data_IF_486018892588
#
_entry.id   IF_486018892588
#
_cell.length_a   1.000
_cell.length_b   1.000
_cell.length_c   1.000
_cell.angle_alpha   90.00
_cell.angle_beta   90.00
_cell.angle_gamma   90.00
#
_symmetry.space_group_name_H-M   'P 1'
#
loop_
_entity.id
_entity.type
_entity.pdbx_description
1 polymer ?
#
# COMPACT_ATOMS: atom_id res chain seq x y z
N UNK A 1 11.99 27.66 -13.15
CA UNK A 1 13.44 27.08 -13.27
C UNK A 1 13.50 26.86 -11.66
N UNK A 2 14.87 25.74 -11.11
CA UNK A 2 14.72 25.28 -9.96
C UNK A 2 15.34 26.44 -9.25
N UNK A 3 16.00 27.37 -9.51
CA UNK A 3 17.12 28.49 -8.59
C UNK A 3 15.75 29.33 -7.83
N UNK A 4 15.27 29.63 -8.89
CA UNK A 4 14.21 30.74 -8.21
C UNK A 4 12.99 29.87 -7.12
N UNK A 5 12.86 28.68 -7.00
CA UNK A 5 12.53 27.99 -5.77
C UNK A 5 13.25 27.91 -4.36
N UNK A 6 14.57 27.30 -4.84
CA UNK A 6 15.56 27.16 -3.91
C UNK A 6 15.67 29.03 -2.54
N UNK A 7 15.53 30.25 -3.94
CA UNK A 7 15.65 31.23 -3.43
C UNK A 7 14.53 31.29 -2.79
N UNK A 8 13.29 31.06 -2.82
CA UNK A 8 12.04 31.37 -2.26
C UNK A 8 12.06 30.46 -0.73
N UNK A 9 12.63 29.41 -0.99
CA UNK A 9 12.86 28.27 0.26
C UNK A 9 13.55 29.07 1.06
N UNK A 10 14.77 29.47 0.74
CA UNK A 10 15.80 30.17 1.65
C UNK A 10 15.01 31.27 2.75
N UNK A 11 14.58 32.20 1.43
CA UNK A 11 13.87 33.43 1.93
C UNK A 11 12.71 32.86 2.84
N UNK A 12 11.88 31.67 2.68
CA UNK A 12 10.99 31.45 3.82
C UNK A 12 11.64 30.50 4.98
N UNK A 13 12.76 30.24 5.04
CA UNK A 13 12.97 29.62 5.89
C UNK A 13 13.91 30.43 7.26
N UNK A 14 14.37 31.70 6.80
CA UNK A 14 14.89 32.78 7.35
C UNK A 14 13.76 33.63 7.88
N UNK A 15 12.29 33.56 7.77
CA UNK A 15 11.20 34.24 8.31
C UNK A 15 11.47 33.29 9.78
N UNK A 16 11.01 34.40 10.72
CA UNK A 16 10.74 34.19 12.15
C UNK A 16 9.47 33.37 12.34
N UNK A 17 8.67 33.41 10.88
CA UNK A 17 7.78 32.08 11.06
C UNK A 17 7.71 31.42 9.65
N UNK A 18 8.34 30.45 9.29
CA UNK A 18 8.35 30.09 8.16
C UNK A 18 6.94 29.92 7.80
N UNK A 19 5.93 29.69 7.95
CA UNK A 19 4.58 29.63 7.88
C UNK A 19 3.82 30.27 6.86
N UNK A 20 4.03 31.35 7.27
CA UNK A 20 3.53 32.42 7.12
C UNK A 20 4.00 32.92 4.87
N UNK A 21 5.16 32.42 4.91
CA UNK A 21 5.63 32.33 3.18
C UNK A 21 4.19 31.94 2.41
N UNK A 22 3.93 32.06 1.35
CA UNK A 22 2.96 31.98 0.55
C UNK A 22 3.36 30.35 -0.05
N UNK A 23 4.86 30.16 0.20
CA UNK A 23 5.32 28.54 -0.56
C UNK A 23 4.13 27.82 0.79
N UNK A 24 3.93 27.77 1.79
CA UNK A 24 3.70 27.58 2.76
C UNK A 24 1.86 28.02 2.95
N UNK A 25 1.57 29.15 3.14
CA UNK A 25 0.19 29.30 2.70
C UNK A 25 -1.11 28.76 2.51
N UNK A 26 -0.72 27.99 1.44
CA UNK A 26 -1.96 27.49 0.67
C UNK A 26 -1.85 25.95 0.79
N UNK A 27 -0.75 25.32 1.84
CA UNK A 27 -0.79 23.65 1.54
C UNK A 27 -1.99 23.28 2.67
N UNK A 28 -3.04 21.99 1.98
CA UNK A 28 -4.11 21.64 2.46
C UNK A 28 -3.53 20.88 4.08
N UNK A 29 -2.47 20.03 4.12
CA UNK A 29 -2.32 19.67 4.27
C UNK A 29 -0.72 19.79 5.64
N UNK A 30 -0.27 20.82 5.39
CA UNK A 30 0.43 21.58 6.65
C UNK A 30 -0.39 22.32 7.87
N UNK A 31 -1.25 21.24 8.06
CA UNK A 31 -2.29 21.72 9.10
C UNK A 31 -2.04 20.64 10.53
N UNK A 32 -2.32 21.24 11.62
CA UNK A 32 -1.86 20.05 13.15
C UNK A 32 -2.21 18.73 13.04
N UNK A 33 -3.52 18.27 11.85
CA UNK A 33 -4.38 16.79 11.69
C UNK A 33 -3.05 16.21 10.71
N UNK A 34 -2.43 16.91 9.20
CA UNK A 34 -1.87 16.36 9.25
C UNK A 34 -0.47 16.20 9.01
N UNK A 35 0.18 17.21 9.99
CA UNK A 35 1.51 16.63 10.65
C UNK A 35 1.51 15.17 11.81
N UNK A 36 0.24 15.41 12.64
CA UNK A 36 -0.09 14.42 13.11
C UNK A 36 -0.36 12.90 11.81
N UNK A 37 -0.89 12.89 11.06
CA UNK A 37 -0.56 12.00 9.85
C UNK A 37 0.55 11.72 9.73
N UNK A 38 0.75 12.39 9.06
CA UNK A 38 2.65 12.41 8.74
C UNK A 38 3.59 11.50 9.96
N UNK A 39 3.44 12.04 11.18
CA UNK A 39 4.38 11.24 12.00
C UNK A 39 4.14 10.40 12.62
N UNK A 40 2.90 9.67 12.15
CA UNK A 40 2.11 8.27 12.82
C UNK A 40 2.41 7.65 11.75
N UNK A 41 1.99 7.85 10.47
CA UNK A 41 2.58 7.26 9.15
C UNK A 41 3.80 6.77 9.36
N UNK A 42 5.14 7.96 9.63
CA UNK A 42 6.49 7.45 9.84
C UNK A 42 6.78 6.21 10.67
N UNK A 43 6.55 6.48 12.10
CA UNK A 43 6.33 5.53 13.13
C UNK A 43 5.46 3.86 12.92
N UNK A 44 4.67 4.18 11.93
CA UNK A 44 3.72 3.35 11.66
C UNK A 44 5.20 2.22 10.71
N UNK A 45 5.43 3.17 9.46
CA UNK A 45 6.43 2.85 8.56
C UNK A 45 8.00 1.88 9.22
N UNK A 46 8.44 2.43 10.35
CA UNK A 46 9.48 2.14 11.06
C UNK A 46 9.33 0.47 11.84
N UNK A 47 8.01 0.90 12.43
CA UNK A 47 7.86 -0.64 12.88
C UNK A 47 7.31 -1.75 12.16
N UNK A 48 6.74 -1.17 11.00
CA UNK A 48 6.46 -1.94 9.59
C UNK A 48 8.11 -2.65 9.28
N UNK A 49 9.33 -1.50 9.03
CA UNK A 49 10.33 -1.95 8.53
C UNK A 49 11.27 -2.99 9.42
N UNK A 50 11.21 -2.80 10.48
CA UNK A 50 11.62 -3.68 11.90
C UNK A 50 11.09 -5.19 11.55
N UNK A 51 9.59 -5.25 11.51
CA UNK A 51 8.76 -6.74 11.39
C UNK A 51 9.53 -7.28 10.19
N UNK A 52 9.28 -6.64 8.96
CA UNK A 52 9.95 -7.17 7.82
C UNK A 52 11.32 -7.53 7.84
N UNK A 53 12.12 -6.94 8.59
CA UNK A 53 13.77 -7.02 8.59
C UNK A 53 13.60 -8.70 9.63
N UNK A 54 13.03 -8.51 10.52
CA UNK A 54 12.88 -9.62 11.44
C UNK A 54 12.34 -11.22 11.06
N UNK A 55 11.54 -10.45 10.14
CA UNK A 55 10.59 -11.58 9.22
C UNK A 55 11.27 -12.43 8.11
N UNK A 56 12.02 -11.74 7.14
CA UNK A 56 12.68 -11.79 6.21
C UNK A 56 14.30 -12.28 6.23
N UNK A 57 15.28 -11.29 6.83
CA UNK A 57 16.40 -11.64 6.94
C UNK A 57 16.90 -12.38 8.06
N UNK A 58 16.27 -12.20 9.14
CA UNK A 58 16.70 -12.63 10.62
C UNK A 58 15.55 -14.25 10.59
N UNK A 59 14.11 -14.54 9.91
CA UNK A 59 13.36 -15.42 9.92
C UNK A 59 13.11 -15.95 11.43
N UNK A 60 13.09 -14.97 12.21
CA UNK A 60 13.04 -14.99 13.94
C UNK A 60 11.28 -14.83 14.19
N UNK A 61 10.46 -14.24 12.93
CA UNK A 61 9.07 -14.41 13.21
C UNK A 61 8.31 -15.00 12.07
N UNK A 62 7.52 -15.21 12.42
CA UNK A 62 5.87 -15.84 11.24
C UNK A 62 6.08 -14.81 10.14
N UNK A 63 6.35 -14.91 8.90
CA UNK A 63 5.79 -14.06 7.81
C UNK A 63 4.13 -13.68 7.81
N UNK A 64 3.69 -12.79 8.15
CA UNK A 64 2.44 -12.77 8.21
C UNK A 64 1.97 -12.01 6.95
N UNK A 65 1.32 -13.03 5.90
CA UNK A 65 1.15 -12.40 4.49
C UNK A 65 -0.62 -12.26 4.34
N UNK A 66 -0.30 -10.83 4.13
CA UNK A 66 -1.69 -10.81 4.05
C UNK A 66 -2.25 -10.10 2.46
N UNK A 67 -3.31 -10.70 1.96
CA UNK A 67 -3.94 -10.75 0.28
C UNK A 67 -3.93 -11.72 -0.65
N UNK A 68 -3.51 -11.55 -1.78
CA UNK A 68 -3.39 -12.23 -2.29
C UNK A 68 -2.15 -13.41 -2.79
N UNK A 69 -1.04 -13.01 -1.82
CA UNK A 69 0.15 -13.57 -1.56
C UNK A 69 -0.41 -15.08 -0.52
N UNK A 70 -1.28 -14.88 0.15
CA UNK A 70 -1.65 -15.66 1.47
C UNK A 70 -2.34 -16.66 0.83
N UNK A 71 -2.98 -16.49 -0.24
CA UNK A 71 -4.04 -17.73 -1.22
C UNK A 71 -3.13 -18.58 -1.77
N UNK A 72 -1.61 -17.67 -2.66
CA UNK A 72 -0.55 -18.24 -3.14
C UNK A 72 0.17 -19.42 -1.73
N UNK A 73 0.44 -18.92 -0.72
CA UNK A 73 1.55 -19.71 0.13
C UNK A 73 0.22 -20.93 0.38
N UNK A 74 -0.92 -20.41 0.54
CA UNK A 74 -2.19 -21.46 1.22
C UNK A 74 -1.85 -22.40 0.30
N UNK A 75 -2.00 -22.37 -0.79
CA UNK A 75 -2.04 -23.02 -2.31
C UNK A 75 -0.91 -23.94 -2.80
N UNK A 76 0.35 -23.58 -2.31
CA UNK A 76 1.34 -23.72 -2.24
C UNK A 76 1.43 -25.32 -1.08
N UNK A 77 1.59 -24.64 -0.10
CA UNK A 77 1.63 -25.81 1.06
C UNK A 77 0.45 -26.79 0.65
N UNK A 78 -0.67 -26.24 0.58
CA UNK A 78 -1.88 -26.92 0.70
C UNK A 78 -1.52 -28.56 -1.05
N UNK A 79 -0.98 -27.76 -1.82
CA UNK A 79 -0.43 -28.59 -2.91
C UNK A 79 0.61 -29.46 -2.77
N UNK A 80 1.83 -29.28 -1.90
CA UNK A 80 2.48 -30.01 -0.95
C UNK A 80 2.27 -31.00 -0.13
N UNK A 81 1.42 -30.62 0.91
CA UNK A 81 1.13 -31.71 1.66
C UNK A 81 0.07 -32.79 0.84
N UNK A 82 -1.00 -32.13 -0.48
CA UNK A 82 -1.46 -33.15 -0.94
C UNK A 82 -0.66 -33.89 -1.85
N UNK A 83 0.04 -33.24 -2.43
CA UNK A 83 0.89 -34.23 -3.34
C UNK A 83 1.97 -35.65 -2.49
N UNK A 84 2.36 -35.18 -1.30
CA UNK A 84 3.01 -36.07 -0.82
C UNK A 84 2.01 -37.40 0.03
N UNK A 85 0.69 -36.55 -0.01
CA UNK A 85 -0.70 -37.77 0.56
C UNK A 85 -1.10 -37.97 -1.15
N UNK A 86 -1.08 -38.10 -1.96
CA UNK A 86 -1.58 -38.41 -3.20
C UNK A 86 -0.67 -38.92 -4.25
N UNK A 87 0.38 -39.80 -3.94
CA UNK A 87 0.22 -41.15 -4.44
C UNK A 87 -0.48 -42.18 -4.30
N UNK A 88 -1.58 -41.72 -3.82
CA UNK A 88 -3.13 -42.44 -3.20
C UNK A 88 -4.10 -41.44 -4.17
N UNK A 89 -4.44 -41.41 -5.06
CA UNK A 89 -6.11 -41.43 -5.53
C UNK A 89 -6.63 -40.00 -6.06
N UNK A 90 -6.28 -39.95 -7.18
CA UNK A 90 -7.90 -39.62 -8.44
C UNK A 90 -7.56 -38.10 -8.67
N UNK A 91 -7.48 -37.74 -9.55
CA UNK A 91 -7.99 -35.95 -10.26
C UNK A 91 -9.33 -35.55 -9.91
N UNK A 92 -9.45 -34.47 -9.47
CA UNK A 92 -11.12 -33.91 -9.95
C UNK A 92 -10.85 -32.19 -10.77
N UNK A 93 -11.28 -32.54 -11.71
CA UNK A 93 -11.58 -31.14 -12.46
C UNK A 93 -11.74 -30.25 -12.10
N UNK A 94 -11.09 -28.91 -12.86
CA UNK A 94 -11.32 -27.19 -11.68
C UNK A 94 -12.86 -26.89 -12.79
N UNK A 95 -13.82 -26.23 -11.39
CA UNK A 95 -14.87 -25.56 -11.89
C UNK A 95 -14.67 -24.62 -12.57
N UNK A 96 -15.62 -23.97 -14.09
CA UNK A 96 -15.28 -22.86 -14.84
C UNK A 96 -15.72 -21.90 -14.34
N UNK A 97 -15.49 -20.60 -14.21
CA UNK A 97 -15.24 -19.32 -13.64
C UNK A 97 -16.44 -18.66 -14.07
N UNK A 98 -17.43 -18.46 -13.69
CA UNK A 98 -18.25 -17.07 -13.51
C UNK A 98 -18.05 -15.69 -13.66
N UNK A 99 -18.47 -15.09 -14.80
CA UNK A 99 -18.51 -13.57 -15.19
C UNK A 99 -19.48 -13.30 -14.34
N UNK A 100 -19.44 -12.35 -13.52
CA UNK A 100 -20.32 -11.17 -13.12
C UNK A 100 -20.52 -9.95 -13.74
N UNK A 101 -21.67 -9.83 -14.80
CA UNK A 101 -21.68 -8.91 -15.86
C UNK A 101 -21.75 -7.49 -14.72
N UNK A 102 -21.55 -6.42 -15.16
CA UNK A 102 -21.03 -5.15 -14.65
C UNK A 102 -22.69 -4.35 -14.85
N UNK A 103 -23.11 -4.03 -13.79
CA UNK A 103 -24.22 -3.11 -13.67
C UNK A 103 -24.79 -1.80 -14.49
N UNK A 104 -25.64 -1.34 -14.71
CA UNK A 104 -25.77 -0.19 -15.87
C UNK A 104 -25.56 0.93 -14.81
N UNK A 105 -25.52 0.96 -13.44
CA UNK A 105 -25.03 2.26 -12.50
C UNK A 105 -23.92 2.32 -12.78
N UNK A 106 -22.62 1.61 -13.03
CA UNK A 106 -21.19 1.12 -13.05
C UNK A 106 -20.86 1.55 -14.20
N UNK A 107 -21.75 1.26 -15.30
CA UNK A 107 -21.40 2.10 -16.96
C UNK A 107 -21.52 3.34 -16.54
N UNK A 108 -22.48 3.66 -16.09
CA UNK A 108 -22.93 5.11 -16.15
C UNK A 108 -21.50 6.50 -15.58
N UNK A 109 -21.33 5.35 -14.54
CA UNK A 109 -19.77 6.58 -13.71
C UNK A 109 -18.78 5.92 -14.40
N UNK A 110 -18.27 5.23 -15.41
CA UNK A 110 -17.16 4.67 -16.48
C UNK A 110 -17.32 5.32 -16.92
N UNK A 111 -18.26 6.15 -17.88
CA UNK A 111 -18.60 6.64 -18.97
C UNK A 111 -18.24 8.64 -18.70
N UNK A 112 -18.65 8.50 -17.65
CA UNK A 112 -18.62 10.08 -16.55
C UNK A 112 -17.14 10.41 -16.76
N UNK A 113 -15.74 9.48 -16.72
CA UNK A 113 -14.72 9.35 -16.44
C UNK A 113 -14.17 9.36 -18.00
N UNK A 114 -14.46 9.29 -18.75
CA UNK A 114 -14.00 8.89 -19.89
C UNK A 114 -14.10 10.32 -20.80
N UNK A 115 -14.85 10.96 -20.66
CA UNK A 115 -15.01 12.34 -21.39
C UNK A 115 -14.16 13.16 -20.47
#
# INVERSE_FOLDING_TARGET
>A
PIWKLAESLLAAFQLPDPTTHELFANTMELNKTGYSHLSSCYMEGINRQNSLYRQEILKVETKVIKGKKRKYTNSIISKTITNNNNESEKKQTPSKRIRRPTSNSTKEILSQLLT
#
